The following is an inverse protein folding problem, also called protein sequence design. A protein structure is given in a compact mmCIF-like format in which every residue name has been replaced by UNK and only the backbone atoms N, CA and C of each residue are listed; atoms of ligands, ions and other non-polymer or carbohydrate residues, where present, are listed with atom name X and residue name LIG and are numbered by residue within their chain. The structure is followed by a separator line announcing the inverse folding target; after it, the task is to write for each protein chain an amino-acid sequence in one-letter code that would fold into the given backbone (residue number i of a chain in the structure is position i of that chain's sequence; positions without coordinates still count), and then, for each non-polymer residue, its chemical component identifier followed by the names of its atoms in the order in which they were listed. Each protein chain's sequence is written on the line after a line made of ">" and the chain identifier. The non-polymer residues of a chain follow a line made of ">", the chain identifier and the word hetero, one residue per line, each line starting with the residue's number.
data_IF_294908991155
#
_entry.id   IF_294908991155
#
_cell.length_a   1.000
_cell.length_b   1.000
_cell.length_c   1.000
_cell.angle_alpha   90.00
_cell.angle_beta   90.00
_cell.angle_gamma   90.00
#
_symmetry.space_group_name_H-M   'P 1'
#
loop_
_entity.id
_entity.type
_entity.pdbx_description
1 polymer ?
#
# COMPACT_ATOMS: atom_id res chain seq x y z
N UNK A 1 -15.81 22.64 14.85
CA UNK A 1 -16.62 21.57 14.76
C UNK A 1 -16.24 20.76 13.46
N UNK A 2 -15.40 19.85 13.48
CA UNK A 2 -15.10 18.47 12.76
C UNK A 2 -16.64 18.25 12.63
N UNK A 3 -17.17 18.02 11.48
CA UNK A 3 -18.62 17.52 11.30
C UNK A 3 -17.25 15.98 10.82
N UNK A 4 -18.20 15.06 11.58
CA UNK A 4 -17.94 13.62 11.24
C UNK A 4 -18.66 13.22 10.03
N UNK A 5 -17.98 13.14 8.83
CA UNK A 5 -18.63 12.56 7.90
C UNK A 5 -19.10 10.97 7.83
N UNK A 6 -20.73 10.80 7.83
CA UNK A 6 -20.64 9.41 7.90
C UNK A 6 -19.81 8.77 6.72
N UNK A 7 -19.44 7.43 6.99
CA UNK A 7 -18.85 6.96 6.05
C UNK A 7 -20.47 6.09 5.70
N UNK A 8 -20.28 6.42 4.00
CA UNK A 8 -20.80 5.32 3.40
C UNK A 8 -20.44 4.39 3.13
N UNK A 9 -21.01 3.04 2.95
CA UNK A 9 -21.02 1.71 2.95
C UNK A 9 -21.09 1.54 1.06
N UNK A 10 -20.00 0.77 0.76
CA UNK A 10 -20.25 0.35 -1.05
C UNK A 10 -21.75 0.27 -1.20
N UNK A 11 -22.39 0.63 -2.74
CA UNK A 11 -23.70 0.09 -3.00
C UNK A 11 -23.14 -1.07 -4.41
N UNK A 12 -23.54 -2.46 -4.23
CA UNK A 12 -23.10 -3.04 -5.09
C UNK A 12 -24.47 -3.59 -5.60
N UNK A 13 -23.95 -4.16 -6.90
CA UNK A 13 -24.82 -5.56 -7.83
C UNK A 13 -23.87 -6.50 -7.96
N UNK A 14 -24.07 -7.60 -7.69
CA UNK A 14 -23.57 -8.88 -7.61
C UNK A 14 -23.80 -9.30 -8.59
N UNK A 15 -22.95 -9.91 -9.94
CA UNK A 15 -22.65 -10.48 -11.12
C UNK A 15 -22.34 -11.33 -11.01
N UNK A 16 -23.12 -12.88 -11.94
CA UNK A 16 -22.72 -14.27 -12.07
C UNK A 16 -21.91 -13.95 -12.97
N UNK A 17 -20.07 -14.38 -13.18
CA UNK A 17 -19.53 -14.43 -14.42
C UNK A 17 -18.51 -15.58 -14.43
N UNK A 18 -19.23 -16.55 -15.27
CA UNK A 18 -18.31 -17.87 -15.21
C UNK A 18 -18.33 -18.75 -13.91
N UNK A 19 -19.49 -18.62 -13.21
CA UNK A 19 -19.71 -19.20 -12.27
C UNK A 19 -19.11 -18.59 -10.74
N UNK A 20 -18.85 -17.08 -10.88
CA UNK A 20 -17.82 -16.51 -9.86
C UNK A 20 -19.05 -15.26 -9.22
N UNK A 21 -18.70 -15.21 -8.28
CA UNK A 21 -19.67 -14.01 -7.82
C UNK A 21 -18.69 -13.12 -7.91
N UNK A 22 -18.98 -11.81 -8.99
CA UNK A 22 -18.24 -10.59 -8.82
C UNK A 22 -18.97 -9.51 -8.35
N UNK A 23 -18.33 -8.80 -7.26
CA UNK A 23 -19.24 -7.63 -6.79
C UNK A 23 -19.07 -6.18 -7.94
N UNK A 24 -19.70 -5.38 -8.18
CA UNK A 24 -19.39 -4.73 -9.09
C UNK A 24 -20.42 -3.04 -8.54
N UNK A 25 -19.54 -1.81 -8.77
CA UNK A 25 -20.07 -1.04 -8.22
C UNK A 25 -20.98 -0.06 -8.73
N UNK A 26 -22.47 0.16 -8.28
CA UNK A 26 -23.21 0.95 -9.01
C UNK A 26 -22.37 2.24 -9.39
N UNK A 27 -22.25 2.55 -8.37
CA UNK A 27 -21.49 4.40 -8.40
C UNK A 27 -20.68 4.72 -9.24
N UNK A 28 -19.87 3.49 -9.40
CA UNK A 28 -18.32 3.39 -10.59
C UNK A 28 -18.74 2.83 -12.05
N UNK A 29 -19.65 2.05 -11.86
CA UNK A 29 -19.92 0.96 -12.64
C UNK A 29 -18.72 0.24 -13.29
N UNK A 30 -17.64 0.04 -12.10
CA UNK A 30 -16.71 -0.84 -12.15
C UNK A 30 -16.43 -1.99 -11.45
N UNK A 31 -15.52 -3.15 -12.08
CA UNK A 31 -15.60 -4.59 -11.01
C UNK A 31 -14.75 -4.19 -9.74
N UNK A 32 -15.07 -5.01 -8.87
CA UNK A 32 -13.92 -4.96 -7.45
C UNK A 32 -12.39 -5.80 -7.82
N UNK A 33 -12.39 -7.03 -8.72
CA UNK A 33 -11.70 -7.61 -9.18
C UNK A 33 -11.88 -8.30 -10.75
N UNK A 34 -11.07 -8.29 -11.31
CA UNK A 34 -10.62 -9.13 -12.70
C UNK A 34 -11.27 -10.29 -12.70
N UNK A 35 -12.77 -10.60 -13.62
CA UNK A 35 -13.58 -12.22 -13.63
C UNK A 35 -12.33 -12.48 -14.31
N UNK A 36 -11.29 -12.55 -14.82
CA UNK A 36 -9.85 -13.70 -15.45
C UNK A 36 -9.09 -13.86 -14.63
N UNK A 37 -9.63 -13.68 -12.71
CA UNK A 37 -9.08 -14.43 -11.72
C UNK A 37 -7.69 -13.63 -11.09
N UNK A 38 -8.67 -12.27 -10.64
CA UNK A 38 -8.45 -11.10 -9.32
C UNK A 38 -7.23 -11.87 -8.74
N UNK A 39 -6.80 -12.68 -8.35
CA UNK A 39 -6.06 -12.88 -7.60
C UNK A 39 -4.29 -13.59 -8.19
N UNK A 40 -4.81 -13.45 -9.69
CA UNK A 40 -3.78 -14.33 -9.87
C UNK A 40 -3.04 -12.60 -10.91
N UNK A 41 -3.59 -11.93 -11.34
CA UNK A 41 -3.38 -10.50 -11.45
C UNK A 41 -3.22 -9.64 -10.38
N UNK A 42 -3.17 -10.12 -9.08
CA UNK A 42 -3.01 -8.95 -8.05
C UNK A 42 -1.40 -9.94 -7.93
N UNK A 43 -1.18 -10.78 -7.19
CA UNK A 43 -0.02 -11.90 -7.99
C UNK A 43 1.19 -11.04 -9.04
N UNK A 44 0.33 -11.10 -10.04
CA UNK A 44 1.34 -10.39 -11.04
C UNK A 44 1.60 -8.59 -11.37
N UNK A 45 0.44 -8.08 -10.93
CA UNK A 45 0.27 -6.46 -11.18
C UNK A 45 1.32 -5.88 -9.65
N UNK A 46 0.81 -6.40 -9.01
CA UNK A 46 0.93 -5.32 -7.41
C UNK A 46 2.47 -6.41 -6.69
N UNK A 47 2.13 -8.00 -6.36
CA UNK A 47 3.62 -8.63 -5.64
C UNK A 47 4.26 -8.44 -6.97
N UNK A 48 4.58 -8.92 -7.53
CA UNK A 48 6.00 -9.44 -8.69
C UNK A 48 5.97 -7.67 -9.10
N UNK A 49 5.06 -6.78 -9.71
CA UNK A 49 5.33 -5.40 -9.92
C UNK A 49 6.41 -4.77 -8.82
N UNK A 50 6.15 -4.83 -7.72
CA UNK A 50 7.03 -4.21 -6.34
C UNK A 50 8.24 -5.53 -6.03
N UNK A 51 8.64 -6.39 -6.85
CA UNK A 51 9.86 -7.53 -6.36
C UNK A 51 9.60 -8.03 -5.22
N UNK A 52 8.30 -8.65 -4.80
CA UNK A 52 7.84 -8.44 -2.96
C UNK A 52 8.72 -9.75 -2.58
N UNK A 53 8.19 -10.52 -3.77
CA UNK A 53 9.28 -12.43 -3.01
C UNK A 53 10.68 -11.79 -2.42
N UNK A 54 11.45 -11.42 -3.29
CA UNK A 54 12.65 -11.16 -2.97
C UNK A 54 13.16 -10.15 -1.90
N UNK A 55 12.27 -9.29 -1.70
CA UNK A 55 12.53 -8.02 -0.92
C UNK A 55 12.20 -8.20 0.30
N UNK A 56 11.08 -9.22 0.75
CA UNK A 56 10.49 -9.42 1.82
C UNK A 56 10.93 -10.45 2.06
N UNK A 57 11.99 -11.71 1.45
CA UNK A 57 12.91 -12.57 2.23
C UNK A 57 13.88 -12.21 2.56
N UNK A 58 14.43 -11.19 1.49
CA UNK A 58 15.70 -10.38 2.40
C UNK A 58 15.95 -9.66 3.54
N UNK A 59 14.79 -9.56 4.32
CA UNK A 59 14.30 -8.69 4.81
C UNK A 59 16.23 -9.14 6.54
N UNK A 60 16.39 -7.37 6.91
CA UNK A 60 16.93 -8.10 8.16
C UNK A 60 16.44 -8.24 9.54
N UNK A 61 17.27 -8.94 10.49
CA UNK A 61 16.60 -8.70 11.67
C UNK A 61 15.94 -7.79 12.14
N UNK A 62 14.53 -7.69 12.94
CA UNK A 62 13.85 -6.63 13.33
C UNK A 62 13.42 -5.31 12.74
N UNK A 63 13.84 -5.69 11.24
CA UNK A 63 13.84 -4.72 9.76
C UNK A 63 12.04 -4.55 9.86
N UNK A 64 11.85 -3.45 9.11
CA UNK A 64 10.36 -3.00 9.26
C UNK A 64 9.94 -2.77 7.91
N UNK A 65 9.11 -3.69 7.08
CA UNK A 65 8.29 -3.00 5.40
C UNK A 65 7.07 -2.74 5.71
N UNK A 66 7.20 -1.54 4.92
CA UNK A 66 5.86 -1.13 4.76
C UNK A 66 5.39 -1.30 3.46
N UNK A 67 4.24 -1.52 3.15
CA UNK A 67 3.08 -1.76 1.85
C UNK A 67 2.11 -0.47 1.92
N UNK A 68 1.96 0.45 0.86
CA UNK A 68 1.07 1.91 0.72
C UNK A 68 -0.08 0.72 -0.36
N UNK A 69 -1.45 1.18 -0.36
CA UNK A 69 -2.15 1.02 -1.04
C UNK A 69 -3.23 1.91 -1.31
N UNK A 70 -4.34 2.16 -2.52
CA UNK A 70 -4.79 3.41 -2.39
C UNK A 70 -5.89 3.14 -2.78
N UNK A 71 -6.76 2.22 -2.75
CA UNK A 71 -8.18 1.59 -3.16
C UNK A 71 -8.22 -0.26 -2.17
N UNK A 72 -8.45 -0.13 -0.30
CA UNK A 72 -8.65 -1.48 0.04
C UNK A 72 -9.87 -2.42 -0.90
N UNK A 73 -10.76 -1.91 -1.72
CA UNK A 73 -11.38 -2.69 -2.26
C UNK A 73 -12.55 -4.32 -1.37
N UNK A 74 -11.89 -5.14 -1.91
CA UNK A 74 -12.45 -6.63 -0.75
C UNK A 74 -11.33 -6.68 -0.50
N UNK A 75 -10.29 -6.47 -0.26
CA UNK A 75 -8.83 -6.45 0.58
C UNK A 75 -8.17 -7.79 -0.01
N UNK A 76 -8.39 -8.00 -1.41
CA UNK A 76 -7.75 -9.21 -2.13
C UNK A 76 -5.88 -8.77 -2.25
N UNK A 77 -5.86 -7.79 -2.55
CA UNK A 77 -4.40 -7.13 -2.61
C UNK A 77 -3.88 -7.49 -1.36
N UNK A 78 -4.15 -7.33 -0.02
CA UNK A 78 -4.06 -7.63 1.08
C UNK A 78 -3.63 -8.67 1.77
N UNK A 79 -4.87 -9.21 1.39
CA UNK A 79 -4.42 -10.70 1.35
C UNK A 79 -3.95 -11.64 0.90
N UNK A 80 -3.35 -10.98 -0.68
CA UNK A 80 -2.19 -11.84 -1.13
C UNK A 80 -0.88 -11.62 -1.04
N UNK A 81 -0.93 -10.13 -0.34
CA UNK A 81 0.75 -9.94 0.09
C UNK A 81 0.50 -10.59 1.63
N UNK A 82 -0.27 -10.93 2.24
CA UNK A 82 -0.50 -11.51 3.67
C UNK A 82 0.06 -12.98 3.31
N UNK A 83 -0.25 -13.60 2.54
CA UNK A 83 -0.01 -14.91 2.03
C UNK A 83 1.27 -15.13 1.44
N UNK A 84 2.03 -13.94 0.41
CA UNK A 84 3.32 -13.90 0.30
C UNK A 84 4.01 -13.81 1.19
N UNK A 85 3.70 -12.92 2.55
CA UNK A 85 4.30 -12.91 3.79
C UNK A 85 4.60 -14.28 4.10
N UNK A 86 3.89 -15.03 4.79
CA UNK A 86 3.29 -16.45 5.29
C UNK A 86 5.27 -17.13 4.65
N UNK A 87 4.88 -17.66 3.33
CA UNK A 87 5.43 -18.16 2.36
C UNK A 87 7.06 -17.46 2.52
N UNK A 88 7.25 -16.71 2.42
CA UNK A 88 8.79 -15.73 2.05
C UNK A 88 9.34 -15.24 3.52
N UNK A 89 9.01 -14.84 4.35
CA UNK A 89 8.95 -14.48 5.70
C UNK A 89 10.54 -15.07 6.26
N UNK A 90 11.15 -14.17 6.36
CA UNK A 90 12.80 -14.44 7.35
C UNK A 90 12.10 -14.95 8.90
N UNK A 91 12.88 -16.04 9.51
CA UNK A 91 12.50 -16.08 10.67
C UNK A 91 13.56 -15.56 11.82
N UNK A 92 13.18 -14.21 11.99
CA UNK A 92 14.28 -12.90 12.40
C UNK A 92 13.65 -11.92 12.99
N UNK A 93 12.22 -11.97 12.86
CA UNK A 93 11.70 -10.97 13.77
C UNK A 93 11.38 -9.30 12.92
N UNK A 94 11.38 -9.66 11.66
CA UNK A 94 11.42 -8.65 10.73
C UNK A 94 9.77 -8.69 10.27
N UNK A 95 8.98 -7.24 10.47
CA UNK A 95 7.44 -6.76 10.26
C UNK A 95 7.14 -6.80 9.36
N UNK A 96 5.99 -7.08 8.77
CA UNK A 96 5.29 -6.14 7.73
C UNK A 96 4.47 -5.69 8.17
N UNK A 97 3.90 -4.36 7.52
CA UNK A 97 3.11 -3.85 7.51
C UNK A 97 2.12 -3.03 6.39
N UNK A 98 0.97 -3.48 6.15
CA UNK A 98 0.20 -2.37 5.12
C UNK A 98 -0.99 -1.38 5.60
N UNK A 99 -0.76 -0.23 4.84
CA UNK A 99 -1.23 0.87 5.11
C UNK A 99 -2.63 0.97 3.45
N UNK A 100 -3.64 0.65 4.18
CA UNK A 100 -5.04 0.85 3.06
C UNK A 100 -5.88 1.70 3.12
N UNK A 101 -6.44 2.54 2.07
CA UNK A 101 -7.25 3.92 2.27
C UNK A 101 -8.58 3.07 1.41
N UNK A 102 -9.92 3.26 1.86
CA UNK A 102 -10.84 2.94 1.69
C UNK A 102 -11.95 4.13 2.08
N UNK A 103 -12.51 4.87 0.30
CA UNK A 103 -14.03 5.98 0.74
C UNK A 103 -15.03 4.92 1.10
N UNK A 104 -15.47 3.69 0.32
CA UNK A 104 -16.58 3.04 0.63
C UNK A 104 -16.51 1.75 0.74
N UNK A 105 -16.32 1.25 2.05
CA UNK A 105 -15.56 0.11 2.88
C UNK A 105 -17.20 -0.99 2.49
N UNK A 106 -16.96 -1.98 2.24
CA UNK A 106 -17.80 -2.78 2.05
C UNK A 106 -18.52 -2.99 3.07
N UNK A 107 -19.83 -3.60 3.28
CA UNK A 107 -20.37 -4.52 4.16
C UNK A 107 -19.65 -5.71 4.40
N UNK A 108 -19.56 -6.06 6.28
CA UNK A 108 -19.03 -7.05 6.47
C UNK A 108 -19.65 -8.15 5.54
N UNK A 109 -20.62 -8.45 5.69
CA UNK A 109 -21.58 -9.59 4.63
C UNK A 109 -21.37 -9.40 3.43
N UNK A 110 -21.04 -8.40 2.62
CA UNK A 110 -20.36 -8.26 1.19
C UNK A 110 -19.09 -9.16 1.26
N UNK A 111 -18.07 -8.18 2.36
CA UNK A 111 -16.67 -8.36 2.13
C UNK A 111 -16.68 -10.14 1.74
N UNK A 112 -17.37 -10.63 3.14
CA UNK A 112 -17.17 -12.34 3.17
C UNK A 112 -17.69 -13.29 2.03
N UNK A 113 -18.92 -12.29 1.23
CA UNK A 113 -18.92 -12.93 0.23
C UNK A 113 -18.17 -12.85 -1.31
N UNK A 114 -17.74 -11.75 -1.28
CA UNK A 114 -16.05 -11.43 -2.11
C UNK A 114 -14.97 -12.33 -1.63
N UNK A 115 -14.63 -12.28 -0.64
CA UNK A 115 -13.87 -13.35 -0.50
C UNK A 115 -14.10 -15.01 -0.19
N UNK A 116 -15.28 -15.36 -0.31
CA UNK A 116 -15.56 -17.18 -0.41
C UNK A 116 -15.30 -17.06 -2.39
N UNK A 117 -14.92 -16.26 -2.79
CA UNK A 117 -14.68 -16.94 -4.19
C UNK A 117 -12.83 -17.42 -3.82
N UNK A 118 -12.39 -16.97 -3.01
CA UNK A 118 -10.36 -17.32 -3.03
C UNK A 118 -10.37 -18.42 -1.53
N UNK A 119 -10.99 -19.84 -1.99
CA UNK A 119 -10.52 -20.77 -0.96
C UNK A 119 -9.38 -20.96 -0.43
N UNK A 120 -8.16 -20.61 -1.08
CA UNK A 120 -6.79 -20.44 -0.99
C UNK A 120 -6.23 -19.26 -0.03
N UNK A 121 -7.27 -18.37 0.24
CA UNK A 121 -7.18 -17.42 1.07
C UNK A 121 -7.92 -17.53 2.60
N UNK A 122 -9.11 -18.21 2.33
CA UNK A 122 -9.62 -18.42 3.70
C UNK A 122 -9.01 -18.66 4.79
N UNK A 123 -8.17 -19.10 5.78
CA UNK A 123 -7.76 -18.81 6.48
C UNK A 123 -7.11 -17.67 7.04
N UNK A 124 -6.81 -16.62 6.35
CA UNK A 124 -6.09 -15.15 6.23
C UNK A 124 -7.18 -14.17 6.61
N UNK A 125 -8.32 -14.36 5.60
CA UNK A 125 -9.04 -14.06 5.30
C UNK A 125 -10.24 -14.02 6.70
N UNK A 126 -10.69 -14.97 7.12
CA UNK A 126 -11.82 -15.22 7.87
C UNK A 126 -10.56 -14.65 9.44
N UNK A 127 -9.55 -14.50 9.49
CA UNK A 127 -8.43 -13.50 10.61
C UNK A 127 -9.15 -12.25 10.09
N UNK A 128 -8.75 -11.72 8.81
CA UNK A 128 -9.05 -10.30 8.74
C UNK A 128 -10.89 -9.47 8.79
N UNK A 129 -11.42 -11.14 8.50
CA UNK A 129 -12.79 -10.42 8.37
C UNK A 129 -13.60 -10.00 10.33
N UNK A 130 -12.69 -10.97 11.00
CA UNK A 130 -12.55 -11.19 12.49
C UNK A 130 -12.29 -9.50 12.98
N UNK A 131 -11.68 -9.18 12.59
CA UNK A 131 -10.92 -7.52 12.69
C UNK A 131 -11.75 -6.54 12.36
N UNK A 132 -12.28 -6.68 10.81
CA UNK A 132 -12.99 -5.76 10.25
C UNK A 132 -13.80 -4.71 10.36
N UNK A 133 -13.42 -3.55 10.77
CA UNK A 133 -13.89 -2.51 11.13
C UNK A 133 -15.53 -2.20 10.82
N UNK A 134 -16.59 -1.25 11.84
CA UNK A 134 -17.55 -1.02 11.17
C UNK A 134 -17.21 0.76 10.85
N UNK A 135 -17.91 0.77 9.66
CA UNK A 135 -17.51 2.51 8.82
C UNK A 135 -17.56 3.79 9.70
N UNK A 136 -16.36 3.24 10.30
CA UNK A 136 -16.45 4.89 11.51
C UNK A 136 -14.85 5.59 10.34
N UNK A 137 -15.55 6.67 9.84
CA UNK A 137 -14.23 7.52 9.58
C UNK A 137 -12.98 7.49 10.68
N UNK A 138 -11.68 7.11 9.78
CA UNK A 138 -10.50 7.18 10.79
C UNK A 138 -9.74 6.00 10.63
N UNK A 139 -8.42 5.82 11.20
CA UNK A 139 -7.27 4.95 11.16
C UNK A 139 -8.03 4.13 12.12
N UNK A 140 -8.28 1.91 11.56
CA UNK A 140 -8.29 1.20 12.16
C UNK A 140 -7.05 0.02 11.85
N UNK A 141 -6.70 0.12 13.03
CA UNK A 141 -5.50 -0.78 13.01
C UNK A 141 -6.07 -2.53 13.63
N UNK A 142 -5.43 -2.69 12.39
CA UNK A 142 -5.70 -4.71 12.71
C UNK A 142 -4.23 -5.43 12.85
N UNK A 143 -4.57 -6.45 13.60
CA UNK A 143 -3.02 -6.99 14.43
C UNK A 143 -2.99 -8.18 14.04
N UNK A 144 -2.07 -9.17 13.60
CA UNK A 144 -1.85 -10.42 13.50
C UNK A 144 -0.50 -10.52 14.45
N UNK A 145 -0.42 -10.30 15.48
CA UNK A 145 1.04 -10.47 16.20
C UNK A 145 2.17 -12.12 15.45
N UNK A 146 1.01 -13.47 15.59
CA UNK A 146 1.85 -14.18 14.94
C UNK A 146 2.10 -14.56 13.84
N UNK A 147 1.68 -13.66 12.91
CA UNK A 147 2.11 -13.60 11.58
C UNK A 147 2.55 -12.76 11.26
N UNK A 148 3.63 -11.80 12.60
CA UNK A 148 3.83 -10.44 12.13
C UNK A 148 3.99 -9.50 11.47
N UNK A 149 2.37 -9.22 11.36
CA UNK A 149 1.76 -8.42 10.08
C UNK A 149 0.80 -7.75 10.78
N UNK A 150 0.44 -5.88 10.39
CA UNK A 150 -0.10 -5.35 10.69
C UNK A 150 -0.74 -4.73 9.59
N UNK A 151 -2.28 -4.09 9.94
CA UNK A 151 -2.81 -3.46 8.46
C UNK A 151 -3.20 -2.05 9.65
N UNK A 152 -2.95 -1.23 8.84
CA UNK A 152 -4.31 0.28 8.93
C UNK A 152 -5.20 0.37 7.86
N UNK A 153 -6.13 0.10 8.53
CA UNK A 153 -7.11 0.32 7.36
C UNK A 153 -7.70 1.47 7.68
N UNK A 154 -7.30 2.82 6.83
CA UNK A 154 -8.08 4.27 6.86
C UNK A 154 -9.31 4.17 6.06
N UNK A 155 -10.31 4.51 6.63
CA UNK A 155 -11.82 4.46 6.13
C UNK A 155 -11.62 6.08 5.98
N UNK A 156 -11.95 6.91 4.85
CA UNK A 156 -12.34 7.74 4.55
C UNK A 156 -11.80 8.72 2.98
N UNK A 157 -11.85 9.43 2.88
CA UNK A 157 -11.59 9.86 1.60
C UNK A 157 -9.86 10.51 1.16
N UNK A 158 -9.37 9.69 -0.02
CA UNK A 158 -7.57 9.68 -0.11
C UNK A 158 -7.59 11.33 0.07
N UNK A 159 -7.92 12.37 -0.15
CA UNK A 159 -8.02 13.70 -0.01
C UNK A 159 -8.18 14.48 1.47
N UNK A 160 -8.25 13.67 2.26
CA UNK A 160 -8.92 13.88 3.38
C UNK A 160 -7.51 12.80 4.48
N UNK A 161 -7.53 11.93 3.76
CA UNK A 161 -6.42 11.22 4.66
C UNK A 161 -5.07 10.65 4.64
N UNK A 162 -4.83 10.87 3.02
CA UNK A 162 -3.12 11.39 2.99
C UNK A 162 -2.60 12.44 3.47
N UNK A 163 -3.24 13.58 3.61
CA UNK A 163 -2.50 14.51 3.80
C UNK A 163 -2.48 14.33 5.36
N UNK A 164 -3.28 14.31 6.33
CA UNK A 164 -3.49 13.72 7.77
C UNK A 164 -1.99 12.73 7.88
N UNK A 165 -1.84 11.79 7.63
CA UNK A 165 -0.82 10.68 7.81
C UNK A 165 0.82 11.28 8.24
N UNK A 166 1.25 10.96 9.17
CA UNK A 166 2.67 11.51 9.67
C UNK A 166 3.52 10.65 8.83
N UNK A 167 4.52 11.38 7.98
CA UNK A 167 5.73 10.47 7.45
C UNK A 167 7.32 10.39 8.81
N UNK A 168 6.91 9.24 9.51
CA UNK A 168 7.63 8.51 10.43
C UNK A 168 8.69 7.57 9.94
N UNK A 169 8.44 7.28 9.14
CA UNK A 169 9.27 6.39 7.62
C UNK A 169 8.62 6.31 6.52
N UNK A 170 9.44 5.88 5.40
CA UNK A 170 8.76 5.81 4.20
C UNK A 170 8.18 4.67 3.77
N UNK A 171 7.49 4.77 2.74
CA UNK A 171 5.91 3.40 2.60
C UNK A 171 7.47 2.46 1.59
N UNK A 172 7.65 1.57 1.69
CA UNK A 172 8.62 1.12 0.57
C UNK A 172 8.14 0.25 -0.63
N UNK A 173 6.90 0.37 -0.74
CA UNK A 173 6.34 -0.25 -2.29
C UNK A 173 5.04 0.05 -1.82
N UNK A 174 4.25 0.83 -3.34
CA UNK A 174 2.74 1.03 -3.45
C UNK A 174 2.11 0.26 -4.10
N UNK A 175 0.82 -0.03 -3.83
CA UNK A 175 -0.34 -0.69 -4.83
C UNK A 175 -0.72 0.10 -5.14
N UNK A 176 -0.85 1.02 -6.15
CA UNK A 176 -1.85 2.16 -7.01
C UNK A 176 -2.70 1.64 -7.61
N UNK A 177 -3.53 1.12 -6.66
CA UNK A 177 -5.26 0.60 -7.41
C UNK A 177 -6.22 1.22 -6.66
N UNK A 178 -7.52 0.91 -7.10
CA UNK A 178 -8.74 1.33 -7.33
C UNK A 178 -9.35 1.44 -8.58
N UNK A 179 -10.41 1.70 -8.59
CA UNK A 179 -11.44 1.86 -9.75
C UNK A 179 -10.72 2.58 -11.17
N UNK A 180 -10.66 2.41 -12.17
CA UNK A 180 -10.18 2.22 -13.71
C UNK A 180 -10.26 4.07 -13.90
N UNK A 181 -9.09 4.61 -13.95
CA UNK A 181 -9.18 6.53 -14.20
C UNK A 181 -10.25 7.08 -14.77
N UNK A 182 -10.76 6.08 -15.82
CA UNK A 182 -12.00 6.76 -16.17
C UNK A 182 -13.78 6.35 -16.03
N UNK A 183 -13.57 5.88 -14.58
CA UNK A 183 -14.83 5.54 -13.89
C UNK A 183 -14.39 6.42 -12.39
N UNK A 184 -13.33 6.24 -11.73
CA UNK A 184 -13.56 6.79 -10.84
C UNK A 184 -11.76 7.97 -10.86
N UNK A 185 -12.11 8.98 -11.64
CA UNK A 185 -10.60 9.80 -11.51
C UNK A 185 -10.47 10.62 -10.31
N UNK A 186 -10.97 10.54 -9.06
CA UNK A 186 -10.57 11.41 -7.79
C UNK A 186 -9.31 10.71 -7.39
N UNK A 187 -9.62 9.27 -7.03
CA UNK A 187 -8.13 8.71 -6.86
C UNK A 187 -7.00 8.54 -6.94
N UNK A 188 -7.01 9.20 -8.31
CA UNK A 188 -5.73 9.13 -9.14
C UNK A 188 -5.55 10.54 -9.89
N UNK A 189 -6.13 11.59 -9.05
CA UNK A 189 -5.52 13.19 -9.05
C UNK A 189 -4.31 13.45 -8.64
N UNK A 190 -3.49 14.18 -8.96
CA UNK A 190 -2.11 14.81 -9.24
C UNK A 190 -1.51 14.91 -7.69
N UNK A 191 -2.70 15.58 -6.78
CA UNK A 191 -2.87 15.81 -5.05
C UNK A 191 -2.62 14.32 -4.19
N UNK A 192 -3.19 13.73 -4.96
CA UNK A 192 -2.90 11.96 -4.24
C UNK A 192 -1.91 11.79 -4.54
N UNK A 193 -1.55 11.80 -5.72
CA UNK A 193 -0.18 11.32 -6.17
C UNK A 193 0.82 12.06 -5.20
N UNK A 194 0.93 13.31 -5.21
CA UNK A 194 1.75 13.88 -4.35
C UNK A 194 1.94 13.43 -3.13
N UNK A 195 1.14 13.35 -2.44
CA UNK A 195 0.90 12.77 -0.43
C UNK A 195 1.20 11.23 -0.97
N UNK A 196 1.42 10.40 -1.73
CA UNK A 196 1.66 9.29 -2.04
C UNK A 196 3.50 9.57 -2.17
N UNK A 197 4.04 10.31 -2.73
CA UNK A 197 5.14 10.71 -3.42
C UNK A 197 5.80 11.44 -1.99
N UNK A 198 5.08 11.95 -1.20
CA UNK A 198 5.53 12.23 0.18
C UNK A 198 6.05 11.45 1.10
N UNK A 199 4.87 10.56 1.22
CA UNK A 199 5.30 9.52 2.23
C UNK A 199 5.94 8.38 1.54
N UNK A 200 6.44 8.53 0.45
CA UNK A 200 7.94 7.63 -0.40
C UNK A 200 9.61 7.81 0.19
N UNK A 201 10.26 7.37 -0.59
CA UNK A 201 11.78 7.62 -0.55
C UNK A 201 12.12 6.62 -1.32
N UNK A 202 13.73 7.27 -1.60
CA UNK A 202 14.47 6.41 -2.44
C UNK A 202 15.15 4.67 -2.17
N UNK A 203 14.43 4.38 -3.04
CA UNK A 203 14.08 2.38 -3.17
C UNK A 203 12.34 2.43 -3.26
N UNK A 204 11.78 3.10 -2.72
CA UNK A 204 10.49 2.62 -2.56
C UNK A 204 9.65 2.61 -4.43
N UNK A 205 9.39 1.30 -4.44
CA UNK A 205 8.35 0.96 -5.44
C UNK A 205 7.20 1.39 -5.77
N UNK A 206 6.49 1.38 -6.95
CA UNK A 206 5.15 1.37 -7.65
C UNK A 206 4.80 0.19 -8.23
N UNK A 207 3.49 0.01 -8.04
CA UNK A 207 2.90 -0.77 -9.30
C UNK A 207 1.59 -0.38 -9.66
N UNK A 208 0.99 -0.28 -10.78
CA UNK A 208 -0.30 -0.38 -11.16
C UNK A 208 -1.14 -0.94 -12.28
N UNK A 209 -2.23 -1.52 -12.61
CA UNK A 209 -2.62 -2.66 -13.29
C UNK A 209 -2.70 -0.96 -14.76
N UNK A 210 -3.00 -0.22 -14.28
CA UNK A 210 -3.48 1.55 -15.06
C UNK A 210 -1.83 2.17 -15.84
N UNK A 211 -2.01 1.90 -17.10
CA UNK A 211 -0.91 3.25 -17.61
C UNK A 211 -1.08 4.05 -18.43
N UNK A 212 -2.23 5.04 -17.30
CA UNK A 212 -2.68 6.51 -17.36
C UNK A 212 -1.75 7.52 -17.77
N UNK A 213 -2.19 8.41 -17.67
CA UNK A 213 -1.12 9.44 -18.65
C UNK A 213 -1.15 10.37 -16.94
N UNK A 214 -2.01 10.32 -16.59
CA UNK A 214 -2.06 10.75 -14.89
C UNK A 214 -0.75 10.09 -13.59
N UNK A 215 -1.22 9.07 -13.72
CA UNK A 215 0.10 8.20 -13.11
C UNK A 215 1.32 8.53 -13.77
N UNK A 216 1.55 8.34 -14.79
CA UNK A 216 3.09 8.68 -15.37
C UNK A 216 3.77 10.15 -14.97
N UNK A 217 2.33 11.42 -15.31
CA UNK A 217 3.23 12.70 -15.24
C UNK A 217 3.03 12.50 -13.58
N UNK A 218 2.13 12.06 -12.91
CA UNK A 218 2.42 12.40 -11.25
C UNK A 218 3.73 11.79 -10.92
N UNK A 219 4.35 10.69 -11.22
CA UNK A 219 5.70 9.92 -11.11
C UNK A 219 7.13 10.29 -11.37
N UNK A 220 7.11 10.73 -12.66
CA UNK A 220 8.02 11.23 -13.32
C UNK A 220 8.16 12.54 -13.20
N UNK A 221 7.40 13.69 -12.76
CA UNK A 221 7.64 15.14 -12.32
C UNK A 221 8.48 15.06 -10.91
N UNK A 222 8.24 13.84 -10.07
CA UNK A 222 8.65 13.50 -8.54
C UNK A 222 10.72 12.89 -9.30
N UNK A 223 11.20 12.66 -10.35
CA UNK A 223 12.51 11.87 -10.49
C UNK A 223 12.18 10.35 -10.38
N UNK A 224 10.45 9.77 -10.16
CA UNK A 224 10.34 8.53 -10.05
C UNK A 224 10.54 7.86 -11.77
N UNK A 225 12.02 6.83 -11.69
CA UNK A 225 11.74 6.29 -12.93
C UNK A 225 10.50 5.06 -13.70
N UNK A 226 10.24 5.29 -14.34
CA UNK A 226 9.04 4.40 -14.87
C UNK A 226 8.99 3.49 -16.25
N UNK A 227 8.98 1.92 -16.00
CA UNK A 227 8.51 1.18 -16.89
C UNK A 227 7.65 0.62 -17.42
N UNK A 228 7.19 0.16 -18.38
CA UNK A 228 5.84 -0.27 -18.57
C UNK A 228 6.29 -2.21 -19.27
N UNK A 229 6.04 -2.76 -18.24
CA UNK A 229 6.20 -4.12 -18.77
C UNK A 229 4.56 -4.75 -19.11
N UNK A 230 4.60 -5.84 -19.94
CA UNK A 230 3.70 -6.59 -20.14
C UNK A 230 2.59 -6.56 -18.81
N UNK A 231 1.30 -6.59 -19.00
CA UNK A 231 0.09 -6.55 -18.21
C UNK A 231 -0.16 -8.05 -17.90
N UNK A 232 -1.26 -8.44 -17.09
CA UNK A 232 -1.77 -9.64 -16.74
C UNK A 232 -2.63 -9.97 -18.19
N UNK A 233 -2.40 -11.38 -18.45
CA UNK A 233 -3.31 -11.86 -19.79
C UNK A 233 -3.65 -10.88 -20.86
N UNK A 234 -4.48 -10.34 -21.23
CA UNK A 234 -5.13 -9.58 -22.02
C UNK A 234 -4.66 -7.86 -22.05
N UNK A 235 -4.10 -7.42 -21.05
CA UNK A 235 -3.45 -6.02 -20.35
C UNK A 235 -2.13 -5.82 -21.25
N UNK A 236 -2.12 -5.10 -22.38
CA UNK A 236 -0.96 -4.99 -23.23
C UNK A 236 0.41 -4.81 -22.03
N UNK A 237 0.12 -4.06 -21.27
CA UNK A 237 0.89 -2.64 -20.46
C UNK A 237 0.99 -3.03 -18.82
N UNK A 238 1.38 -2.93 -17.82
CA UNK A 238 1.01 -2.37 -16.87
C UNK A 238 2.24 -1.18 -15.75
N UNK A 239 1.72 -0.51 -15.34
CA UNK A 239 2.95 0.46 -14.59
C UNK A 239 3.76 -0.25 -13.55
N UNK A 240 5.43 -0.02 -13.50
CA UNK A 240 6.10 -0.34 -12.50
C UNK A 240 7.09 0.82 -12.57
N UNK A 241 7.13 1.47 -11.65
CA UNK A 241 8.09 2.67 -11.16
C UNK A 241 9.22 2.40 -9.79
N UNK A 242 9.81 2.79 -9.76
CA UNK A 242 11.38 3.38 -8.79
C UNK A 242 11.29 4.28 -8.82
N UNK A 243 11.74 4.95 -7.30
CA UNK A 243 12.30 5.78 -6.99
C UNK A 243 13.74 5.56 -6.42
N UNK A 244 14.62 6.21 -7.56
CA UNK A 244 16.09 5.78 -7.48
C UNK A 244 17.06 7.20 -7.07
N UNK A 245 18.27 7.03 -6.50
CA UNK A 245 19.55 8.22 -6.18
C UNK A 245 19.48 8.74 -7.61
N UNK A 246 19.02 10.45 -7.18
CA UNK A 246 19.46 11.08 -8.74
C UNK A 246 21.02 11.06 -8.74
N UNK A 247 21.45 10.26 -10.12
CA UNK A 247 22.85 10.02 -10.67
C UNK A 247 23.52 11.42 -10.22
N UNK A 248 24.74 11.49 -10.20
CA UNK A 248 25.77 12.30 -9.75
C UNK A 248 25.56 12.87 -11.11
N UNK A 249 25.82 14.46 -10.72
CA UNK A 249 25.42 15.24 -12.00
C UNK A 249 27.66 15.17 -12.44
N UNK A 250 27.93 14.57 -13.59
CA UNK A 250 28.76 14.82 -14.06
C UNK A 250 29.61 16.40 -14.19
N UNK A 251 30.08 16.63 -13.36
CA UNK A 251 30.45 17.83 -13.46
C UNK A 251 32.11 17.81 -14.18
N UNK A 252 32.21 17.58 -14.90
CA UNK A 252 33.38 17.49 -15.54
C UNK A 252 34.46 19.02 -15.43
N UNK A 253 34.42 19.46 -14.33
CA UNK A 253 35.43 20.17 -13.72
C UNK A 253 36.37 19.92 -12.43
N UNK A 254 37.42 19.48 -13.43
CA UNK A 254 38.46 19.03 -12.23
C UNK A 254 38.89 20.22 -11.66
N UNK A 255 38.80 20.38 -10.48
CA UNK A 255 39.06 21.35 -9.93
C UNK A 255 39.95 20.34 -8.55
N UNK A 256 41.50 20.69 -8.41
CA UNK A 256 42.32 20.26 -7.45
C UNK A 256 41.59 20.21 -6.16
N UNK A 257 41.31 19.39 -5.76
CA UNK A 257 40.69 19.12 -4.32
C UNK A 257 41.24 18.54 -3.15
N UNK A 258 42.52 18.56 -3.26
CA UNK A 258 43.41 18.06 -2.25
C UNK A 258 43.70 18.50 -0.51
N UNK A 259 42.31 20.03 -0.88
CA UNK A 259 42.57 20.86 0.76
C UNK A 259 41.33 20.70 1.45
N UNK A 260 40.20 20.47 1.45
CA UNK A 260 39.02 20.44 1.97
C UNK A 260 38.71 18.39 2.61
N UNK A 261 39.14 17.53 2.84
CA UNK A 261 39.11 16.08 3.28
C UNK A 261 39.13 16.35 4.62
N UNK A 262 39.20 17.26 5.61
CA UNK A 262 39.16 16.75 6.68
C UNK A 262 38.36 17.69 7.46
N UNK A 263 37.01 18.32 7.01
CA UNK A 263 36.19 18.54 8.17
C UNK A 263 34.53 18.08 7.15
N UNK A 264 34.24 17.04 7.64
CA UNK A 264 32.67 17.02 7.66
C UNK A 264 32.57 15.26 7.26
N UNK A 265 33.15 14.22 8.48
CA UNK A 265 32.45 13.34 8.38
C UNK A 265 30.88 13.20 9.00
N UNK A 266 29.76 13.11 8.21
CA UNK A 266 28.67 12.54 8.59
C UNK A 266 28.86 11.77 9.68
N UNK A 267 28.67 11.79 10.72
CA UNK A 267 28.15 10.86 11.80
C UNK A 267 27.59 9.83 10.80
N UNK A 268 28.02 8.86 11.34
CA UNK A 268 27.19 7.26 11.01
C UNK A 268 26.98 7.01 12.30
N UNK A 269 25.58 7.82 12.29
CA UNK A 269 24.96 6.94 13.28
C UNK A 269 24.72 5.60 13.24
N UNK A 270 25.19 4.60 14.29
CA UNK A 270 25.45 3.41 13.66
C UNK A 270 23.58 3.08 13.49
N UNK A 271 23.36 2.20 12.83
CA UNK A 271 22.03 1.28 13.02
C UNK A 271 21.71 0.67 14.70
N UNK A 272 22.40 1.32 15.42
CA UNK A 272 21.93 1.15 17.27
C UNK A 272 20.03 1.49 17.05
N UNK A 273 19.88 0.54 17.49
CA UNK A 273 18.05 0.23 18.01
C UNK A 273 18.33 1.97 18.37
N UNK A 274 17.38 3.12 17.71
CA UNK A 274 16.73 4.10 18.31
C UNK A 274 15.88 3.28 19.36
N UNK A 275 15.67 2.98 20.79
CA UNK A 275 15.45 3.16 21.83
C UNK A 275 13.72 4.03 21.42
N UNK A 276 12.82 3.44 20.98
CA UNK A 276 11.65 3.77 21.22
C UNK A 276 10.96 4.60 21.89
N UNK A 277 11.02 5.90 22.60
CA UNK A 277 10.69 6.05 24.27
C UNK A 277 9.38 6.49 23.85
N UNK A 278 8.60 5.56 24.59
CA UNK A 278 6.95 5.40 24.65
C UNK A 278 6.19 6.16 25.89
N UNK A 279 6.15 7.37 25.57
CA UNK A 279 5.37 8.48 26.44
C UNK A 279 4.12 7.88 26.41
N UNK A 280 3.54 7.25 27.56
CA UNK A 280 2.21 7.47 27.98
C UNK A 280 2.14 8.50 28.91
N UNK A 281 1.25 9.35 28.00
CA UNK A 281 0.38 10.73 27.64
C UNK A 281 -0.86 10.49 28.38
N UNK A 282 -1.52 10.22 30.15
CA UNK A 282 -2.13 10.19 30.76
C UNK A 282 -2.25 9.17 31.76
N UNK A 283 -2.37 10.21 33.13
CA UNK A 283 -2.54 9.06 33.92
C UNK A 283 -4.02 9.00 34.98
N UNK A 284 -4.97 8.56 33.81
CA UNK A 284 -6.24 7.37 34.29
C UNK A 284 -6.05 6.34 34.83
N UNK A 285 -6.77 5.94 35.51
CA UNK A 285 -6.85 4.56 36.22
C UNK A 285 -6.55 3.41 35.20
N UNK A 286 -6.74 3.46 33.84
CA UNK A 286 -6.07 2.45 32.80
C UNK A 286 -4.54 2.50 32.41
N UNK A 287 -3.98 3.41 33.18
CA UNK A 287 -2.35 3.55 33.26
C UNK A 287 -1.79 3.19 34.35
N UNK A 288 -2.54 2.57 35.83
CA UNK A 288 -1.91 2.00 36.74
C UNK A 288 -2.01 0.35 36.53
N UNK A 289 -2.62 -0.03 35.48
CA UNK A 289 -2.55 -1.67 35.74
C UNK A 289 -1.93 -2.41 34.80
#
# INVERSE_FOLDING_TARGET
>A
MVVSRAIQTADLEWQQIDGIDVPVSKQFGDVYFSKDNGLLETRHVFLNGNDLSERLSNLQPFEYFSVGETGFGTGLNILALWQLWQQVRPNNHSQLHAISVEKFPLSKTDLIRALNVWPELKPIADQLIAQYPHPIAGCHRLSFPEERFSLDLWLGDAHDVFPSMAKTSSVNAWFLDGFAPACNPDIWEEQVLNHIVRLSGIGTTFSSFSVAGVLKRGLTQHGISISRPRGYKHKREMLKAIWLPAEPENTSDAVDTQSVLNQNQPDQVPHAFKQRQIAIIGAGIAGLS
#
